data_IF_871481866715
#
_entry.id   IF_871481866715
#
_cell.length_a   1.000
_cell.length_b   1.000
_cell.length_c   1.000
_cell.angle_alpha   90.00
_cell.angle_beta   90.00
_cell.angle_gamma   90.00
#
_symmetry.space_group_name_H-M   'P 1'
#
loop_
_entity.id
_entity.type
_entity.pdbx_description
1 polymer ?
#
# COMPACT_ATOMS: atom_id res chain seq x y z
N UNK A 1 -16.92 22.87 -18.64
CA UNK A 1 -16.94 24.01 -17.56
C UNK A 1 -15.91 23.72 -16.43
N UNK A 2 -14.55 24.75 -16.81
CA UNK A 2 -13.45 25.26 -15.69
C UNK A 2 -13.87 24.83 -14.80
N UNK A 3 -13.52 24.03 -14.07
CA UNK A 3 -13.05 23.59 -12.39
C UNK A 3 -12.33 24.86 -11.97
N UNK A 4 -13.59 25.31 -11.01
CA UNK A 4 -12.45 26.40 -10.08
C UNK A 4 -12.47 26.00 -8.59
N UNK A 5 -11.29 25.82 -8.85
CA UNK A 5 -10.35 25.26 -7.58
C UNK A 5 -10.64 26.10 -6.65
N UNK A 6 -10.94 25.46 -5.76
CA UNK A 6 -11.07 26.30 -4.20
C UNK A 6 -9.50 26.74 -3.85
N UNK A 7 -8.41 26.74 -4.01
CA UNK A 7 -7.32 26.68 -3.81
C UNK A 7 -6.42 27.01 -5.05
N UNK A 8 -4.82 27.75 -4.77
CA UNK A 8 -4.55 28.75 -5.44
C UNK A 8 -3.79 27.11 -5.96
N UNK A 9 -3.34 27.18 -7.69
CA UNK A 9 -2.54 26.24 -8.40
C UNK A 9 -1.32 26.06 -8.07
N UNK A 10 -0.93 27.36 -7.81
CA UNK A 10 1.14 27.67 -7.38
C UNK A 10 1.61 27.09 -6.23
N UNK A 11 0.28 27.47 -4.99
CA UNK A 11 0.27 26.77 -3.96
C UNK A 11 0.45 25.08 -3.61
N UNK A 12 -0.40 24.76 -4.72
CA UNK A 12 -0.57 23.21 -5.03
C UNK A 12 0.45 23.11 -5.41
N UNK A 13 1.37 23.12 -6.58
CA UNK A 13 2.08 22.76 -7.23
C UNK A 13 3.50 22.95 -6.39
N UNK A 14 3.61 24.05 -5.71
CA UNK A 14 4.42 24.48 -4.67
C UNK A 14 5.10 23.06 -4.11
N UNK A 15 3.46 22.91 -2.81
CA UNK A 15 3.63 21.51 -2.30
C UNK A 15 3.83 19.90 -2.72
N UNK A 16 3.54 19.98 -3.67
CA UNK A 16 4.15 18.38 -4.35
C UNK A 16 5.72 18.43 -4.67
N UNK A 17 6.01 19.60 -5.08
CA UNK A 17 7.26 19.66 -5.61
C UNK A 17 8.36 19.93 -4.32
N UNK A 18 7.85 20.58 -3.13
CA UNK A 18 8.43 20.67 -2.10
C UNK A 18 8.65 19.05 -1.28
N UNK A 19 7.37 18.14 -1.31
CA UNK A 19 7.42 16.44 -1.22
C UNK A 19 8.27 16.16 -1.67
N UNK A 20 8.17 15.89 -3.18
CA UNK A 20 9.08 14.96 -4.31
C UNK A 20 10.56 15.40 -4.16
N UNK A 21 11.02 16.96 -3.70
CA UNK A 21 12.56 16.95 -3.13
C UNK A 21 13.19 16.50 -1.87
N UNK A 22 12.28 15.72 -0.75
CA UNK A 22 12.50 15.34 0.35
C UNK A 22 12.18 13.98 0.02
N UNK A 23 13.49 13.23 0.22
CA UNK A 23 14.27 11.84 -0.33
C UNK A 23 13.87 11.05 1.05
N UNK A 24 12.55 10.32 0.90
CA UNK A 24 11.54 9.75 2.36
C UNK A 24 11.95 7.91 1.54
N UNK A 25 13.45 7.76 1.50
CA UNK A 25 13.44 6.28 0.71
C UNK A 25 13.09 5.75 2.15
N UNK A 26 12.49 4.32 1.16
CA UNK A 26 12.78 3.33 2.26
C UNK A 26 12.99 1.90 1.61
N UNK A 27 14.00 1.10 1.89
CA UNK A 27 14.93 1.11 3.21
C UNK A 27 15.93 2.38 2.96
N UNK A 28 16.43 2.53 3.39
CA UNK A 28 16.55 2.24 5.32
C UNK A 28 15.47 2.63 6.28
N UNK A 29 14.57 3.43 5.33
CA UNK A 29 13.34 4.20 6.24
C UNK A 29 14.07 5.96 6.73
N UNK A 30 13.83 6.84 5.69
CA UNK A 30 14.49 8.17 6.64
C UNK A 30 13.04 9.12 6.19
N UNK A 31 12.24 8.86 5.93
CA UNK A 31 10.76 9.55 5.87
C UNK A 31 10.05 10.90 6.94
N UNK A 32 10.95 10.72 8.21
CA UNK A 32 10.89 11.93 9.25
C UNK A 32 10.78 13.26 8.56
N UNK A 33 11.69 13.43 7.64
CA UNK A 33 11.41 14.89 7.06
C UNK A 33 10.67 15.21 6.13
N UNK A 34 9.60 14.30 5.66
CA UNK A 34 8.52 14.14 4.78
C UNK A 34 7.61 14.53 5.34
N UNK A 35 7.21 13.89 6.76
CA UNK A 35 6.57 14.06 7.83
C UNK A 35 6.72 15.28 8.79
N UNK A 36 7.96 15.65 9.28
CA UNK A 36 8.09 17.46 9.37
C UNK A 36 8.05 18.30 8.66
N UNK A 37 7.64 18.08 6.77
CA UNK A 37 7.14 18.88 6.10
C UNK A 37 5.99 19.33 6.20
N UNK A 38 5.25 17.60 5.87
CA UNK A 38 3.51 17.70 6.28
C UNK A 38 3.04 18.79 7.15
N UNK A 39 3.38 18.21 9.00
CA UNK A 39 3.58 18.75 10.02
C UNK A 39 3.41 20.65 9.66
N UNK A 40 4.42 21.28 8.72
CA UNK A 40 4.68 22.49 8.50
C UNK A 40 3.59 22.89 8.03
N UNK A 41 3.51 22.36 6.76
CA UNK A 41 2.25 22.85 5.96
C UNK A 41 0.77 22.84 6.88
N UNK A 42 0.58 21.60 7.74
CA UNK A 42 -0.99 21.55 8.42
C UNK A 42 -0.74 22.93 9.21
N UNK A 43 0.15 23.41 9.79
CA UNK A 43 0.61 24.20 11.05
C UNK A 43 0.72 25.85 10.24
N UNK A 44 0.94 25.83 8.69
CA UNK A 44 1.04 26.90 8.03
C UNK A 44 -0.47 27.57 7.52
N UNK A 45 -1.55 26.42 7.83
CA UNK A 45 -3.07 26.44 7.12
C UNK A 45 -3.70 26.65 8.59
N UNK A 46 -2.95 27.10 10.02
CA UNK A 46 -3.90 27.05 10.62
C UNK A 46 -4.24 25.75 11.87
N UNK A 47 -3.98 24.45 11.35
CA UNK A 47 -4.21 22.95 12.15
C UNK A 47 -2.98 23.27 13.12
N UNK A 48 -3.29 21.85 13.83
CA UNK A 48 -2.29 21.33 14.61
C UNK A 48 -2.26 19.70 14.78
N UNK A 49 -1.11 19.32 13.66
CA UNK A 49 -1.12 17.77 13.18
C UNK A 49 -0.53 17.23 14.87
N UNK A 50 -0.07 16.17 14.84
CA UNK A 50 0.62 15.34 15.65
C UNK A 50 1.37 14.47 14.89
N UNK A 51 2.73 14.42 15.01
CA UNK A 51 3.71 14.29 14.71
C UNK A 51 4.37 12.71 15.97
N UNK A 52 4.14 11.48 15.40
CA UNK A 52 4.36 10.16 16.03
C UNK A 52 5.57 9.24 15.38
N UNK A 53 6.89 9.00 16.30
CA UNK A 53 8.17 8.22 15.53
C UNK A 53 7.31 7.20 15.79
N UNK A 54 7.75 6.25 14.51
CA UNK A 54 7.24 4.98 14.68
C UNK A 54 8.63 4.27 14.95
N UNK A 55 9.60 4.53 13.80
CA UNK A 55 11.10 3.76 14.25
C UNK A 55 12.42 5.14 14.28
N UNK A 56 13.12 4.89 14.28
CA UNK A 56 14.41 5.83 14.37
C UNK A 56 14.25 6.26 12.74
N UNK A 57 14.16 7.90 12.31
CA UNK A 57 13.78 8.00 10.77
C UNK A 57 12.67 7.97 10.84
N UNK A 58 11.83 7.06 11.10
CA UNK A 58 10.57 6.80 10.14
C UNK A 58 9.75 7.70 11.03
N UNK A 59 8.28 8.23 11.03
CA UNK A 59 7.41 9.17 11.51
C UNK A 59 6.16 9.30 10.87
N UNK A 60 4.95 9.30 11.64
CA UNK A 60 3.80 10.01 11.09
C UNK A 60 3.57 11.30 11.42
N UNK A 61 2.64 11.66 10.51
CA UNK A 61 1.52 12.85 10.91
C UNK A 61 -0.10 12.64 10.74
N UNK A 62 -0.73 13.02 11.75
CA UNK A 62 -1.74 12.80 11.70
C UNK A 62 -2.46 15.02 11.91
N UNK A 63 -3.99 15.07 11.56
CA UNK A 63 -4.81 16.02 11.98
C UNK A 63 -6.16 16.02 11.69
N UNK A 64 -6.77 16.33 12.43
CA UNK A 64 -8.13 16.01 12.67
C UNK A 64 -8.73 17.90 12.89
N UNK A 65 -9.98 17.88 11.73
CA UNK A 65 -11.03 18.36 11.80
C UNK A 65 -12.06 17.84 12.71
N UNK A 66 -12.70 18.73 13.84
CA UNK A 66 -13.60 18.33 14.26
C UNK A 66 -14.77 18.21 14.01
N UNK A 67 -16.03 17.23 13.78
CA UNK A 67 -17.47 17.42 13.43
C UNK A 67 -18.02 17.99 14.62
N UNK A 68 -19.58 17.82 14.71
CA UNK A 68 -20.20 18.02 16.20
C UNK A 68 -20.41 16.41 16.27
N UNK A 69 -19.67 15.42 15.71
CA UNK A 69 -19.68 14.17 16.44
C UNK A 69 -20.85 13.00 15.61
N UNK A 70 -22.20 13.82 15.10
CA UNK A 70 -23.31 13.38 14.57
C UNK A 70 -23.15 12.22 13.66
N UNK A 71 -21.82 12.05 12.95
CA UNK A 71 -21.53 11.03 12.26
C UNK A 71 -20.18 10.42 12.21
N UNK A 72 -19.64 9.33 11.69
CA UNK A 72 -18.42 8.62 11.94
C UNK A 72 -17.81 9.21 11.28
N UNK A 73 -16.42 9.45 11.73
CA UNK A 73 -15.14 10.07 10.63
C UNK A 73 -14.70 9.43 9.21
N UNK A 74 -14.28 10.47 8.21
CA UNK A 74 -13.60 9.82 7.58
C UNK A 74 -12.55 9.99 7.62
N UNK A 75 -11.62 9.07 7.04
CA UNK A 75 -10.10 8.87 7.09
C UNK A 75 -9.24 8.87 5.88
N UNK A 76 -8.59 10.08 5.44
CA UNK A 76 -7.81 10.21 4.52
C UNK A 76 -6.35 9.59 4.71
N UNK A 77 -6.17 8.91 4.33
CA UNK A 77 -4.60 7.91 4.68
C UNK A 77 -3.84 7.93 3.22
N UNK A 78 -2.14 8.63 3.28
CA UNK A 78 -1.45 7.69 2.09
C UNK A 78 -0.23 7.76 2.79
N UNK A 79 0.89 7.11 2.33
CA UNK A 79 2.11 7.06 2.75
C UNK A 79 3.22 7.70 2.65
N UNK A 80 3.93 8.25 2.97
CA UNK A 80 4.92 9.39 3.08
C UNK A 80 6.33 8.91 2.56
N UNK A 81 7.12 7.79 2.93
CA UNK A 81 7.89 7.10 2.05
C UNK A 81 8.21 5.99 0.78
N UNK A 82 8.78 6.05 0.12
CA UNK A 82 9.12 5.98 -1.04
C UNK A 82 10.23 4.88 -1.64
N UNK A 83 10.12 4.02 -3.06
CA UNK A 83 11.30 2.73 -2.76
C UNK A 83 12.20 3.62 -3.13
N UNK A 84 13.82 3.00 -3.47
CA UNK A 84 15.21 3.40 -3.89
C UNK A 84 14.23 3.86 -5.65
N UNK A 85 15.09 5.15 -5.77
CA UNK A 85 15.05 4.74 -7.10
C UNK A 85 15.85 3.97 -8.54
N UNK A 86 16.38 3.10 -7.82
CA UNK A 86 17.06 2.05 -9.06
C UNK A 86 18.47 2.32 -9.50
N UNK A 87 19.10 1.94 -9.95
CA UNK A 87 20.50 1.90 -11.02
C UNK A 87 20.29 2.51 -12.59
N UNK A 88 18.69 2.13 -12.86
CA UNK A 88 18.70 2.97 -14.20
C UNK A 88 18.60 4.02 -13.96
N UNK A 89 19.27 5.16 -15.45
CA UNK A 89 19.17 5.90 -16.12
C UNK A 89 18.29 6.87 -15.52
N UNK A 90 18.16 8.03 -15.02
CA UNK A 90 16.51 8.83 -14.93
C UNK A 90 17.21 10.16 -16.54
N UNK A 91 16.03 10.44 -16.54
CA UNK A 91 16.32 11.52 -17.83
C UNK A 91 15.76 12.91 -17.00
N UNK A 92 14.61 12.86 -16.40
CA UNK A 92 14.36 14.14 -14.75
C UNK A 92 15.16 13.37 -13.40
N UNK A 93 16.36 13.99 -12.91
CA UNK A 93 16.65 13.23 -11.38
C UNK A 93 15.41 13.70 -10.63
N UNK A 94 15.44 12.00 -9.69
CA UNK A 94 14.48 11.51 -8.97
C UNK A 94 13.71 12.52 -7.75
N UNK A 95 14.54 13.25 -7.68
CA UNK A 95 14.51 14.18 -6.27
C UNK A 95 14.24 15.48 -6.98
N UNK A 96 14.51 16.04 -8.01
CA UNK A 96 14.02 17.76 -8.16
C UNK A 96 12.89 17.94 -8.58
N UNK A 97 11.79 17.26 -8.76
CA UNK A 97 10.64 18.05 -8.67
C UNK A 97 10.39 18.66 -9.98
N UNK A 98 10.71 18.01 -11.18
CA UNK A 98 11.01 18.74 -12.88
C UNK A 98 9.92 19.39 -12.97
N UNK A 99 9.42 20.57 -13.78
CA UNK A 99 7.81 20.05 -14.02
C UNK A 99 8.28 20.71 -15.42
N UNK A 100 7.49 19.64 -16.30
CA UNK A 100 7.63 20.09 -18.13
C UNK A 100 6.21 19.37 -18.46
N UNK A 101 5.84 20.25 -19.21
CA UNK A 101 4.42 19.47 -20.22
C UNK A 101 3.26 19.15 -19.43
N UNK A 102 3.31 19.81 -18.31
CA UNK A 102 1.72 19.58 -17.28
C UNK A 102 2.22 18.56 -16.13
N UNK A 103 3.35 18.00 -16.28
CA UNK A 103 3.63 16.71 -15.71
C UNK A 103 5.19 17.21 -14.28
N UNK A 104 4.98 16.83 -13.30
CA UNK A 104 5.89 16.43 -12.29
C UNK A 104 6.25 15.13 -12.13
N UNK A 105 7.92 15.44 -12.77
CA UNK A 105 8.44 14.29 -12.51
C UNK A 105 9.19 14.36 -11.26
N UNK A 106 9.68 13.04 -10.48
CA UNK A 106 10.17 12.71 -9.26
C UNK A 106 9.72 10.99 -8.90
N UNK A 107 10.63 10.62 -8.14
CA UNK A 107 10.19 9.54 -7.61
C UNK A 107 9.16 9.85 -6.25
N UNK A 108 8.08 9.16 -6.48
CA UNK A 108 6.87 9.47 -5.03
C UNK A 108 6.01 10.19 -6.08
N UNK A 109 6.35 10.94 -7.29
CA UNK A 109 4.74 11.69 -7.51
C UNK A 109 4.03 11.32 -7.62
N UNK A 110 3.86 10.07 -8.05
CA UNK A 110 2.56 9.39 -8.60
C UNK A 110 2.28 8.19 -7.55
N UNK A 111 3.50 7.59 -6.72
CA UNK A 111 3.17 6.61 -5.83
C UNK A 111 4.12 7.08 -4.47
N UNK A 112 3.33 7.78 -3.47
CA UNK A 112 1.83 8.56 -3.56
C UNK A 112 1.70 9.96 -2.94
N UNK A 113 3.08 10.41 -3.27
CA UNK A 113 2.73 11.96 -2.85
C UNK A 113 1.96 13.18 -3.23
N UNK A 114 1.52 12.53 -4.74
CA UNK A 114 0.83 13.52 -5.27
C UNK A 114 -0.81 13.35 -4.47
N UNK A 115 -1.18 11.85 -3.98
CA UNK A 115 -2.58 11.68 -3.45
C UNK A 115 -3.06 12.49 -2.05
N UNK A 116 -1.16 12.08 -1.61
CA UNK A 116 -1.54 12.28 0.06
C UNK A 116 -1.16 14.01 0.02
N UNK A 117 -0.38 14.58 -0.87
CA UNK A 117 -0.76 16.52 -1.36
C UNK A 117 -1.79 16.77 -1.62
N UNK A 118 -2.77 16.24 -2.51
CA UNK A 118 -4.44 16.35 -2.50
C UNK A 118 -4.67 16.31 -1.29
N UNK A 119 -4.84 15.01 -0.51
CA UNK A 119 -5.65 15.36 0.46
C UNK A 119 -5.52 16.32 1.73
N UNK A 120 -4.03 16.39 1.71
CA UNK A 120 -3.52 17.54 2.49
C UNK A 120 -4.60 18.87 2.24
N UNK A 121 -4.58 19.14 1.22
CA UNK A 121 -5.46 20.42 0.55
C UNK A 121 -6.83 20.70 0.59
N UNK A 122 -7.03 18.83 0.44
CA UNK A 122 -8.83 19.33 0.81
C UNK A 122 -9.02 19.62 1.76
N UNK A 123 -8.56 18.57 3.00
CA UNK A 123 -8.67 18.75 3.87
C UNK A 123 -8.74 20.61 4.63
N UNK A 124 -7.70 21.34 3.80
CA UNK A 124 -7.98 22.97 4.19
C UNK A 124 -8.96 23.28 3.54
N UNK A 125 -9.43 22.67 2.14
CA UNK A 125 -10.37 23.58 1.21
C UNK A 125 -11.90 23.00 2.49
N UNK A 126 -11.86 22.03 2.93
CA UNK A 126 -13.16 21.00 3.51
C UNK A 126 -13.01 22.43 5.14
N UNK A 127 -12.07 22.73 5.73
CA UNK A 127 -12.02 23.11 6.55
C UNK A 127 -12.56 24.58 6.64
N UNK A 128 -12.62 25.38 5.72
CA UNK A 128 -13.08 26.70 5.12
C UNK A 128 -14.61 26.55 5.08
N UNK A 129 -14.80 25.26 4.83
CA UNK A 129 -16.49 25.21 4.32
C UNK A 129 -17.62 25.32 5.41
N UNK A 130 -17.39 25.34 6.41
CA UNK A 130 -18.26 25.32 8.19
C UNK A 130 -17.85 24.09 8.61
N UNK A 131 -18.93 23.51 9.61
CA UNK A 131 -18.68 22.49 10.35
C UNK A 131 -19.41 21.57 9.79
N UNK A 132 -18.84 20.17 9.95
CA UNK A 132 -19.54 18.86 9.75
C UNK A 132 -20.32 17.76 10.66
N UNK A 133 -21.08 16.80 10.25
CA UNK A 133 -21.14 16.19 11.44
C UNK A 133 -20.58 15.15 11.75
N UNK A 134 -18.96 14.29 11.07
CA UNK A 134 -18.57 13.55 11.53
C UNK A 134 -17.25 14.48 11.14
N UNK A 135 -15.99 13.68 11.93
CA UNK A 135 -14.61 14.06 12.10
C UNK A 135 -14.23 14.05 10.63
N UNK A 136 -13.33 15.10 9.85
CA UNK A 136 -12.33 14.54 9.14
C UNK A 136 -11.00 14.25 9.49
N UNK A 137 -10.14 12.90 9.51
CA UNK A 137 -8.92 12.47 9.54
C UNK A 137 -7.98 13.07 8.31
N UNK A 138 -6.69 13.27 8.62
CA UNK A 138 -6.08 13.39 7.60
C UNK A 138 -5.04 12.21 8.12
N UNK A 139 -4.07 11.47 7.50
CA UNK A 139 -2.90 10.86 8.02
C UNK A 139 -1.92 10.57 7.33
N UNK A 140 -0.48 10.81 7.33
CA UNK A 140 0.29 10.72 6.55
C UNK A 140 1.63 9.63 6.96
N UNK A 141 1.29 8.23 6.92
CA UNK A 141 2.37 7.89 7.08
C UNK A 141 3.67 6.98 6.77
N UNK A 142 4.00 6.21 7.85
CA UNK A 142 6.00 5.67 7.11
C UNK A 142 5.24 4.24 6.68
N UNK A 143 6.80 3.43 6.03
CA UNK A 143 6.74 1.88 5.93
C UNK A 143 5.63 1.71 5.13
N UNK A 144 5.25 2.22 4.54
CA UNK A 144 3.58 1.37 3.76
C UNK A 144 4.26 0.54 2.55
N UNK A 145 5.43 0.66 1.98
CA UNK A 145 6.54 0.12 0.91
C UNK A 145 7.16 -1.32 1.63
N UNK A 146 7.17 -1.51 3.01
CA UNK A 146 8.09 -2.35 3.14
C UNK A 146 6.65 -3.15 4.17
N UNK A 147 6.37 -2.49 5.52
CA UNK A 147 5.86 -3.58 6.81
C UNK A 147 3.93 -2.97 6.90
N UNK A 148 3.88 -1.50 6.42
CA UNK A 148 3.09 -0.96 7.20
C UNK A 148 2.78 -0.64 8.72
N UNK A 149 4.45 -0.16 9.26
CA UNK A 149 3.93 -0.19 10.49
C UNK A 149 3.30 1.11 10.76
N UNK A 150 3.61 2.43 10.04
CA UNK A 150 3.28 3.56 10.15
C UNK A 150 1.51 3.35 10.59
N UNK A 151 0.87 2.89 9.27
CA UNK A 151 -0.46 2.39 9.44
C UNK A 151 -1.24 1.09 10.30
N UNK A 152 -0.09 0.43 11.05
CA UNK A 152 -0.37 -0.40 12.53
C UNK A 152 -0.34 0.49 13.69
N UNK A 153 0.35 1.33 13.32
CA UNK A 153 0.52 2.49 14.14
C UNK A 153 -0.68 3.19 14.62
N UNK A 154 -1.18 3.60 13.77
CA UNK A 154 -2.66 4.38 14.00
C UNK A 154 -3.52 3.28 14.42
N UNK A 155 -3.84 2.36 13.96
CA UNK A 155 -4.64 1.32 14.64
C UNK A 155 -4.35 1.32 16.35
N UNK A 156 -3.22 0.51 16.57
CA UNK A 156 -2.70 0.43 18.05
C UNK A 156 -3.35 1.49 19.08
N UNK A 157 -2.55 2.97 18.16
CA UNK A 157 -3.51 4.61 18.67
C UNK A 157 -4.77 4.82 18.68
N UNK A 158 -5.47 3.51 18.53
CA UNK A 158 -7.25 3.92 17.91
C UNK A 158 -7.25 5.06 17.67
N UNK A 159 -6.44 5.49 16.19
CA UNK A 159 -6.69 6.54 15.49
C UNK A 159 -8.25 5.96 14.61
N UNK A 160 -8.33 4.95 14.24
CA UNK A 160 -9.29 4.59 13.56
C UNK A 160 -10.23 4.56 14.48
N UNK A 161 -10.62 4.65 15.67
CA UNK A 161 -11.55 4.49 16.18
C UNK A 161 -12.91 5.33 15.72
N UNK A 162 -14.32 4.85 15.49
CA UNK A 162 -14.78 5.68 15.33
C UNK A 162 -14.86 6.22 13.83
N UNK A 163 -13.67 5.64 13.09
CA UNK A 163 -14.20 6.14 11.47
C UNK A 163 -14.97 5.11 10.43
N UNK A 164 -16.12 5.62 9.95
CA UNK A 164 -16.78 4.78 9.10
C UNK A 164 -16.67 4.67 7.54
N UNK A 165 -15.57 5.18 7.27
CA UNK A 165 -14.64 4.88 6.10
C UNK A 165 -13.09 5.47 6.16
N UNK A 166 -12.41 5.04 5.12
CA UNK A 166 -11.32 5.05 4.77
C UNK A 166 -10.79 5.81 3.58
N UNK A 167 -10.44 6.68 2.24
CA UNK A 167 -10.15 7.12 1.41
C UNK A 167 -8.53 7.05 1.32
N UNK A 168 -7.94 6.04 0.14
CA UNK A 168 -6.84 5.88 0.40
C UNK A 168 -6.14 6.11 -1.09
N UNK A 169 -5.06 6.82 -0.93
CA UNK A 169 -4.93 8.32 -2.30
C UNK A 169 -3.59 7.65 -3.32
N UNK A 170 -3.74 6.32 -3.34
CA UNK A 170 -2.43 5.60 -4.36
C UNK A 170 -3.13 5.68 -5.79
N UNK A 171 -1.73 5.65 -6.46
CA UNK A 171 -1.77 6.14 -8.50
C UNK A 171 -2.52 5.02 -8.75
N UNK A 172 -4.20 5.66 -8.80
CA UNK A 172 -4.98 4.74 -9.58
C UNK A 172 -5.44 5.19 -10.73
N UNK A 173 -4.67 6.20 -11.20
CA UNK A 173 -5.78 7.01 -11.84
C UNK A 173 -6.74 7.48 -12.17
N UNK A 174 -7.28 7.32 -11.07
CA UNK A 174 -8.91 7.72 -10.50
C UNK A 174 -9.60 6.35 -10.46
N UNK A 175 -9.12 5.24 -10.64
CA UNK A 175 -9.59 3.63 -10.64
C UNK A 175 -10.31 3.73 -9.46
N UNK A 176 -11.58 3.48 -9.08
CA UNK A 176 -11.97 2.96 -7.66
C UNK A 176 -11.77 1.57 -7.41
N UNK A 177 -11.23 1.33 -6.75
CA UNK A 177 -10.60 -0.07 -6.05
C UNK A 177 -11.21 -0.21 -5.03
N UNK A 178 -11.66 -1.35 -4.67
CA UNK A 178 -12.92 -1.23 -3.44
C UNK A 178 -12.48 -3.02 -2.84
N UNK A 179 -11.41 -3.29 -3.35
CA UNK A 179 -10.90 -4.48 -2.23
C UNK A 179 -9.11 -5.08 -2.44
N UNK A 180 -8.01 -5.18 -1.86
CA UNK A 180 -6.86 -5.93 -2.08
C UNK A 180 -6.83 -7.00 -2.14
N UNK A 181 -5.70 -8.03 -2.51
CA UNK A 181 -5.32 -8.72 -2.07
C UNK A 181 -4.47 -8.82 -0.98
N UNK A 182 -4.53 -9.90 -0.01
CA UNK A 182 -3.34 -9.76 0.89
C UNK A 182 -2.33 -10.45 0.47
N UNK A 183 -1.37 -10.40 1.02
CA UNK A 183 0.14 -10.74 0.58
C UNK A 183 0.97 -11.87 1.93
N UNK A 184 1.51 -12.55 1.32
CA UNK A 184 2.13 -13.69 2.33
C UNK A 184 3.09 -13.81 1.49
N UNK A 185 4.43 -13.66 2.09
CA UNK A 185 5.79 -13.78 1.86
C UNK A 185 6.31 -15.07 3.12
N UNK A 186 6.90 -15.95 1.91
CA UNK A 186 7.44 -17.14 3.15
C UNK A 186 8.75 -17.18 2.16
N UNK A 187 10.00 -17.80 2.99
CA UNK A 187 11.04 -18.48 3.25
C UNK A 187 11.23 -19.95 3.30
N UNK A 188 11.07 -20.94 2.72
CA UNK A 188 11.82 -22.18 2.61
C UNK A 188 13.30 -22.10 2.59
N UNK A 189 13.38 -22.78 3.88
CA UNK A 189 14.39 -23.24 3.92
C UNK A 189 14.80 -25.17 4.28
N UNK A 190 15.99 -25.67 3.62
CA UNK A 190 16.18 -27.08 3.28
C UNK A 190 17.23 -27.50 4.22
N UNK A 191 17.41 -28.04 4.86
CA UNK A 191 18.70 -28.59 5.62
C UNK A 191 19.11 -30.12 5.39
N UNK A 192 20.46 -29.94 5.06
CA UNK A 192 21.41 -31.35 4.29
C UNK A 192 22.30 -31.44 4.88
N UNK A 193 23.24 -32.10 4.59
CA UNK A 193 24.55 -31.68 5.25
C UNK A 193 25.53 -32.33 4.45
N UNK A 194 27.01 -31.97 4.54
CA UNK A 194 28.05 -31.72 3.42
C UNK A 194 28.63 -33.00 3.30
N UNK A 195 29.32 -33.48 1.85
CA UNK A 195 30.05 -34.09 2.01
C UNK A 195 30.93 -33.93 -0.08
N UNK A 196 31.44 -34.79 0.11
CA UNK A 196 32.68 -34.40 -0.93
C UNK A 196 31.91 -34.65 -2.22
N UNK A 197 31.96 -34.35 -3.21
CA UNK A 197 30.66 -34.03 -4.76
C UNK A 197 31.41 -35.74 -5.25
N UNK A 198 32.32 -35.92 -4.80
CA UNK A 198 32.46 -37.54 -5.70
C UNK A 198 31.72 -38.66 -4.41
N UNK A 199 31.21 -37.90 -3.41
CA UNK A 199 30.79 -39.02 -2.64
C UNK A 199 29.47 -38.82 -2.36
N UNK A 200 28.32 -38.33 -3.20
CA UNK A 200 27.50 -38.06 -2.76
C UNK A 200 26.15 -38.49 -1.50
N UNK A 201 26.48 -39.91 -1.40
CA UNK A 201 25.82 -41.20 -0.49
C UNK A 201 26.04 -40.63 1.06
N UNK A 202 27.64 -39.93 1.07
CA UNK A 202 27.64 -39.77 2.40
C UNK A 202 27.09 -38.25 3.25
N UNK A 203 26.08 -37.37 2.12
CA UNK A 203 25.98 -36.11 2.62
C UNK A 203 24.09 -36.29 2.06
N UNK A 204 23.75 -35.20 2.86
CA UNK A 204 22.31 -35.05 2.02
C UNK A 204 22.57 -34.01 1.48
N UNK A 205 21.68 -33.81 0.19
CA UNK A 205 21.58 -32.82 -0.71
C UNK A 205 20.58 -31.48 -0.63
N UNK A 206 20.37 -30.38 0.09
CA UNK A 206 19.38 -29.54 0.33
C UNK A 206 19.08 -29.51 -1.15
N UNK A 207 19.87 -28.91 -1.98
CA UNK A 207 18.83 -28.20 -3.38
C UNK A 207 18.04 -29.21 -3.89
N UNK A 208 18.80 -30.89 -3.93
CA UNK A 208 17.23 -32.14 -4.09
C UNK A 208 16.16 -31.91 -3.40
N UNK A 209 16.46 -31.84 -2.07
CA UNK A 209 15.40 -31.80 -1.13
C UNK A 209 14.47 -30.96 -1.45
N UNK A 210 15.14 -29.40 -1.69
CA UNK A 210 14.30 -28.06 -2.32
C UNK A 210 13.71 -28.44 -3.41
N UNK A 211 14.25 -29.02 -4.45
CA UNK A 211 13.31 -29.65 -5.43
C UNK A 211 12.26 -30.43 -5.19
N UNK A 212 12.27 -31.42 -4.63
CA UNK A 212 11.38 -32.27 -4.18
C UNK A 212 10.00 -31.80 -3.52
N UNK A 213 10.33 -30.55 -2.76
CA UNK A 213 9.51 -29.43 -2.19
C UNK A 213 8.86 -28.69 -3.19
N UNK A 214 9.60 -27.97 -3.72
CA UNK A 214 8.84 -27.27 -4.83
C UNK A 214 7.67 -27.39 -5.65
N UNK A 215 8.36 -29.07 -6.18
CA UNK A 215 7.16 -29.83 -7.06
C UNK A 215 6.01 -29.70 -6.18
N UNK A 216 6.02 -29.99 -4.62
CA UNK A 216 4.56 -30.18 -4.15
C UNK A 216 4.11 -28.85 -3.61
N UNK A 217 4.87 -27.52 -3.87
CA UNK A 217 4.54 -26.54 -3.65
C UNK A 217 3.80 -25.86 -4.56
N UNK A 218 4.41 -25.82 -5.88
CA UNK A 218 3.85 -25.65 -7.21
C UNK A 218 2.31 -26.52 -7.42
N UNK A 219 2.13 -27.68 -6.73
CA UNK A 219 1.16 -28.03 -6.88
C UNK A 219 -0.24 -27.56 -6.20
N UNK A 220 0.01 -27.05 -4.79
CA UNK A 220 -1.21 -26.47 -3.89
C UNK A 220 -1.90 -25.56 -4.84
N UNK A 221 -3.24 -26.10 -4.49
CA UNK A 221 -4.08 -25.12 -5.42
C UNK A 221 -4.45 -24.05 -5.67
N UNK A 222 -3.95 -23.03 -6.48
CA UNK A 222 -4.28 -21.47 -6.78
C UNK A 222 -5.69 -21.22 -6.52
N UNK A 223 -6.67 -21.14 -5.58
CA UNK A 223 -7.60 -20.71 -5.11
C UNK A 223 -8.52 -19.74 -5.57
N UNK A 224 -9.59 -20.12 -6.22
CA UNK A 224 -10.53 -18.27 -6.42
C UNK A 224 -11.53 -18.02 -4.82
N UNK A 225 -11.59 -16.81 -4.55
CA UNK A 225 -11.98 -16.21 -3.70
C UNK A 225 -13.51 -16.29 -3.48
N UNK A 226 -14.57 -16.22 -2.91
CA UNK A 226 -15.59 -16.44 -2.81
C UNK A 226 -16.40 -15.95 -3.47
N UNK A 227 -15.76 -14.29 -4.12
CA UNK A 227 -16.41 -13.98 -4.99
C UNK A 227 -14.71 -13.47 -6.18
N UNK A 228 -15.13 -13.92 -7.51
CA UNK A 228 -14.62 -14.38 -8.32
C UNK A 228 -14.43 -12.78 -9.25
N UNK A 229 -14.61 -11.58 -8.62
CA UNK A 229 -14.17 -10.17 -8.82
C UNK A 229 -12.62 -10.46 -8.92
N UNK A 230 -12.66 -10.55 -7.31
CA UNK A 230 -11.19 -10.90 -7.13
C UNK A 230 -10.33 -11.48 -7.46
N UNK A 231 -10.92 -12.24 -8.64
CA UNK A 231 -9.62 -13.46 -8.75
C UNK A 231 -9.48 -14.60 -8.22
N UNK A 232 -8.09 -15.08 -8.77
CA UNK A 232 -7.40 -16.32 -7.26
C UNK A 232 -5.91 -16.13 -7.19
N UNK A 233 -5.76 -16.59 -6.04
CA UNK A 233 -4.94 -17.30 -5.34
C UNK A 233 -3.45 -16.89 -6.41
N UNK A 234 -2.12 -16.04 -6.24
CA UNK A 234 -1.14 -16.35 -7.28
C UNK A 234 0.00 -16.75 -6.46
N UNK A 235 1.05 -17.10 -7.28
CA UNK A 235 2.02 -18.08 -6.20
C UNK A 235 3.61 -17.88 -7.33
N UNK A 236 4.64 -16.54 -6.66
CA UNK A 236 5.94 -16.28 -7.43
C UNK A 236 7.04 -16.72 -6.62
N UNK A 237 7.95 -17.80 -7.36
CA UNK A 237 9.17 -18.07 -6.97
C UNK A 237 10.26 -17.12 -7.03
N UNK A 238 9.98 -16.03 -5.86
CA UNK A 238 11.18 -14.52 -6.25
C UNK A 238 12.67 -15.31 -6.39
N UNK A 239 13.51 -15.63 -5.30
CA UNK A 239 14.56 -16.28 -5.02
C UNK A 239 14.80 -18.31 -4.89
N UNK A 240 16.09 -18.03 -5.14
CA UNK A 240 16.72 -19.73 -4.80
C UNK A 240 17.29 -19.17 -4.92
N UNK A 241 18.52 -19.92 -3.29
CA UNK A 241 20.13 -19.95 -3.49
C UNK A 241 20.22 -21.42 -2.70
N UNK A 242 21.44 -22.04 -3.14
CA UNK A 242 21.72 -23.30 -2.77
C UNK A 242 23.27 -23.55 -3.10
N UNK A 243 24.13 -24.47 -2.26
CA UNK A 243 25.48 -24.83 -1.85
C UNK A 243 26.18 -23.67 -2.10
N UNK A 244 27.84 -23.92 -1.76
CA UNK A 244 28.79 -23.17 -2.16
C UNK A 244 29.33 -23.64 -3.41
N UNK A 245 29.70 -24.63 -3.77
CA UNK A 245 30.45 -25.28 -5.25
C UNK A 245 30.43 -26.03 -5.38
N UNK A 246 30.76 -27.19 -6.40
CA UNK A 246 30.34 -27.87 -7.68
C UNK A 246 30.77 -29.19 -6.58
N UNK A 247 31.74 -28.97 -6.14
CA UNK A 247 32.84 -30.61 -5.50
C UNK A 247 32.33 -30.79 -4.26
N UNK A 248 30.71 -29.86 -3.36
CA UNK A 248 30.51 -30.08 -2.20
C UNK A 248 29.01 -30.40 -2.34
N UNK A 249 28.66 -31.33 -1.59
CA UNK A 249 26.82 -31.81 -1.73
C UNK A 249 26.52 -30.39 -1.10
N UNK A 250 25.26 -30.02 -0.83
CA UNK A 250 24.83 -28.73 -0.52
C UNK A 250 24.40 -28.52 0.71
N UNK A 251 24.71 -28.21 1.83
CA UNK A 251 23.92 -28.40 3.05
C UNK A 251 23.08 -27.36 3.47
N UNK A 252 22.58 -26.60 2.30
CA UNK A 252 21.22 -25.60 2.94
C UNK A 252 20.64 -25.47 1.67
N UNK A 253 19.83 -24.60 1.45
CA UNK A 253 18.70 -24.14 -0.01
C UNK A 253 18.18 -23.85 0.69
N UNK A 254 17.58 -22.60 -0.31
CA UNK A 254 16.62 -21.12 0.16
C UNK A 254 15.59 -20.60 -0.67
N UNK A 255 14.39 -20.91 -0.40
CA UNK A 255 13.70 -20.41 -1.72
C UNK A 255 12.71 -19.29 -0.87
N UNK A 256 12.49 -17.68 -1.63
CA UNK A 256 11.52 -16.94 -1.30
C UNK A 256 10.29 -17.03 -2.13
N UNK A 257 9.19 -17.23 -1.85
CA UNK A 257 7.82 -17.28 -2.43
C UNK A 257 6.87 -16.15 -1.80
N UNK A 258 6.08 -15.31 -3.25
CA UNK A 258 5.41 -14.84 -2.97
C UNK A 258 3.85 -15.09 -3.06
N UNK A 259 2.87 -15.03 -2.17
CA UNK A 259 1.84 -15.70 -2.42
C UNK A 259 0.89 -14.32 -2.14
N UNK A 260 -0.26 -14.09 -3.44
CA UNK A 260 -1.20 -12.98 -3.40
C UNK A 260 -2.55 -13.63 -3.31
N UNK A 261 -3.32 -13.82 -2.12
CA UNK A 261 -4.39 -14.16 -1.62
C UNK A 261 -5.63 -12.85 -1.86
N UNK A 262 -6.71 -13.48 -2.63
CA UNK A 262 -8.08 -12.66 -3.13
C UNK A 262 -8.40 -12.59 -1.29
N UNK A 263 -9.63 -11.73 -1.02
CA UNK A 263 -10.65 -11.73 0.07
C UNK A 263 -11.28 -12.98 0.60
N UNK A 264 -11.63 -13.29 1.25
CA UNK A 264 -11.96 -14.51 1.59
C UNK A 264 -10.96 -15.81 1.96
N UNK A 265 -9.92 -15.51 1.62
CA UNK A 265 -8.85 -16.54 1.55
C UNK A 265 -8.10 -16.18 2.57
N UNK A 266 -8.11 -16.90 3.75
CA UNK A 266 -7.14 -16.82 5.43
C UNK A 266 -5.76 -17.28 5.00
N UNK A 267 -5.02 -16.69 5.50
CA UNK A 267 -3.50 -17.06 5.61
C UNK A 267 -3.05 -18.26 6.38
N UNK A 268 -3.55 -18.84 7.39
CA UNK A 268 -3.69 -19.93 7.96
C UNK A 268 -4.23 -20.82 7.13
N UNK A 269 -5.25 -20.72 6.01
CA UNK A 269 -5.49 -21.78 5.12
C UNK A 269 -4.27 -22.37 3.81
N UNK A 270 -3.28 -21.03 3.54
CA UNK A 270 -2.16 -21.26 2.88
C UNK A 270 -1.27 -21.64 3.34
N UNK A 271 -1.10 -21.13 5.00
CA UNK A 271 -0.21 -21.96 5.68
C UNK A 271 -0.23 -23.54 5.89
N UNK A 272 -1.16 -23.97 6.14
CA UNK A 272 -1.78 -25.34 6.09
C UNK A 272 -1.70 -26.20 5.11
N UNK A 273 -1.93 -25.29 4.03
CA UNK A 273 -1.39 -25.93 2.41
C UNK A 273 0.24 -26.27 2.29
N UNK A 274 0.65 -24.93 2.62
CA UNK A 274 2.41 -24.96 2.51
C UNK A 274 2.91 -26.30 3.76
N UNK A 275 2.28 -26.50 5.07
CA UNK A 275 2.75 -27.68 5.95
C UNK A 275 2.60 -28.66 4.84
N UNK A 276 1.52 -28.85 4.27
CA UNK A 276 0.71 -30.32 4.01
C UNK A 276 1.73 -30.55 2.38
N UNK A 277 2.32 -29.67 1.77
CA UNK A 277 3.16 -29.71 0.65
C UNK A 277 5.07 -30.29 1.19
N UNK A 278 5.07 -29.70 2.41
CA UNK A 278 6.32 -30.03 3.02
C UNK A 278 6.10 -31.48 3.66
N UNK A 279 4.75 -32.27 4.42
CA UNK A 279 4.59 -33.47 4.77
C UNK A 279 4.80 -34.03 3.37
N UNK A 280 4.05 -33.88 2.16
CA UNK A 280 4.02 -35.17 1.08
C UNK A 280 5.53 -34.97 0.34
N UNK A 281 6.37 -33.97 0.01
CA UNK A 281 7.51 -34.43 -0.30
C UNK A 281 8.50 -35.06 1.00
N UNK A 282 8.61 -34.77 2.04
CA UNK A 282 9.23 -35.33 3.18
C UNK A 282 8.62 -36.99 3.21
N UNK A 283 7.50 -37.22 2.81
CA UNK A 283 7.47 -38.69 2.75
C UNK A 283 7.98 -39.63 0.94
N UNK A 284 8.02 -38.68 0.19
CA UNK A 284 9.42 -38.82 -0.73
C UNK A 284 10.36 -39.30 -0.49
N UNK A 285 11.28 -38.26 0.34
CA UNK A 285 12.30 -38.04 0.79
C UNK A 285 12.55 -38.41 2.14
N UNK A 286 12.35 -39.63 2.51
CA UNK A 286 12.71 -39.51 4.26
C UNK A 286 13.76 -38.89 4.92
N UNK A 287 13.28 -38.14 6.24
CA UNK A 287 14.74 -37.50 6.64
C UNK A 287 14.66 -36.70 6.32
N UNK A 288 13.94 -35.81 5.48
CA UNK A 288 14.08 -34.46 5.24
C UNK A 288 14.05 -33.65 6.10
N UNK A 289 14.59 -32.39 6.22
CA UNK A 289 14.49 -31.16 7.12
C UNK A 289 14.18 -29.73 6.36
N UNK A 290 13.07 -29.07 6.73
CA UNK A 290 12.40 -28.04 6.30
C UNK A 290 11.91 -26.93 7.10
N UNK A 291 12.22 -25.90 7.16
CA UNK A 291 11.71 -24.36 8.00
C UNK A 291 11.18 -23.98 7.26
N UNK A 292 9.98 -23.29 7.72
CA UNK A 292 9.35 -22.22 7.25
C UNK A 292 8.98 -21.30 7.71
N UNK A 293 9.79 -20.11 6.73
CA UNK A 293 9.49 -18.77 7.72
C UNK A 293 8.47 -18.03 6.97
N UNK A 294 7.50 -17.31 7.79
CA UNK A 294 6.74 -16.00 7.58
C UNK A 294 7.69 -15.15 7.70
N UNK A 295 7.79 -14.03 6.46
CA UNK A 295 8.51 -12.52 6.34
C UNK A 295 7.74 -11.77 6.32
N UNK A 296 6.74 -11.66 5.92
CA UNK A 296 5.85 -10.57 5.58
C UNK A 296 4.15 -11.36 5.32
N UNK A 297 3.00 -10.70 6.16
CA UNK A 297 2.03 -11.40 6.00
C UNK A 297 0.97 -9.51 5.79
N UNK A 298 0.08 -9.86 5.09
CA UNK A 298 -0.84 -8.20 4.98
C UNK A 298 -2.34 -8.71 4.80
N UNK A 299 -3.13 -8.62 5.65
CA UNK A 299 -4.24 -9.05 5.61
C UNK A 299 -5.18 -8.77 3.98
N UNK A 300 -5.95 -9.87 3.14
CA UNK A 300 -6.55 -9.19 2.11
C UNK A 300 -7.77 -8.37 2.82
N UNK A 301 -8.20 -7.18 2.07
CA UNK A 301 -9.61 -6.41 3.09
C UNK A 301 -10.27 -6.17 1.33
N UNK A 302 -12.15 -6.18 1.80
CA UNK A 302 -12.39 -5.84 0.64
C UNK A 302 -13.72 -5.04 1.33
N UNK A 303 -14.40 -4.17 0.92
CA UNK A 303 -15.84 -3.31 0.88
C UNK A 303 -16.81 -3.32 -0.44
N UNK A 304 -17.82 -3.83 0.54
CA UNK A 304 -19.12 -3.85 -0.52
C UNK A 304 -19.62 -3.28 -1.35
N UNK A 305 -19.58 -3.09 -3.12
CA UNK A 305 -19.76 -2.24 -3.85
C UNK A 305 -20.96 -1.44 -3.68
N UNK A 306 -21.94 -1.97 -2.42
CA UNK A 306 -23.08 -1.04 -2.20
C UNK A 306 -22.77 -0.06 -1.26
N UNK A 307 -21.38 -0.23 -0.66
CA UNK A 307 -21.27 0.53 1.01
C UNK A 307 -21.59 2.00 0.20
N UNK A 308 -21.65 2.65 0.88
CA UNK A 308 -21.82 4.32 0.72
C UNK A 308 -20.73 4.83 0.27
N UNK A 309 -19.80 4.48 0.64
CA UNK A 309 -18.23 5.59 0.19
C UNK A 309 -17.95 4.82 -1.24
N UNK A 310 -18.38 3.61 -1.79
CA UNK A 310 -17.81 3.18 -2.48
C UNK A 310 -19.06 3.85 -4.18
N UNK A 311 -20.15 3.89 -3.89
CA UNK A 311 -21.55 4.39 -4.58
C UNK A 311 -20.90 6.04 -4.55
N UNK A 312 -20.88 6.49 -3.42
CA UNK A 312 -20.22 8.46 -3.40
C UNK A 312 -18.84 8.31 -4.47
N UNK A 313 -17.84 7.75 -4.12
CA UNK A 313 -16.82 7.87 -5.58
C UNK A 313 -16.58 7.61 -6.76
N UNK A 314 -17.70 6.60 -6.68
CA UNK A 314 -18.04 6.40 -8.43
C UNK A 314 -19.19 7.66 -8.71
N UNK A 315 -20.25 8.23 -8.04
CA UNK A 315 -20.90 9.03 -8.74
C UNK A 315 -19.78 10.49 -8.97
N UNK A 316 -18.93 10.89 -7.69
CA UNK A 316 -18.25 12.16 -7.98
C UNK A 316 -17.16 11.79 -9.19
N UNK A 317 -16.83 10.60 -9.47
CA UNK A 317 -15.74 10.17 -10.68
C UNK A 317 -17.09 10.46 -12.08
N UNK A 318 -18.01 10.39 -11.55
CA UNK A 318 -18.45 10.94 -13.03
C UNK A 318 -18.83 12.18 -13.40
N UNK A 319 -19.69 12.51 -12.17
CA UNK A 319 -19.64 14.08 -12.12
C UNK A 319 -18.53 15.22 -12.19
N UNK A 320 -17.25 14.55 -11.71
CA UNK A 320 -16.53 15.87 -11.52
C UNK A 320 -15.17 15.61 -13.10
N UNK A 321 -15.04 14.38 -13.27
CA UNK A 321 -13.72 13.75 -14.16
C UNK A 321 -14.49 13.42 -15.20
N UNK A 322 -15.86 12.97 -15.16
CA UNK A 322 -16.25 12.86 -17.26
C UNK A 322 -16.70 11.13 -16.91
N UNK A 323 -15.90 10.36 -15.80
CA UNK A 323 -15.51 9.01 -15.87
C UNK A 323 -16.54 8.13 -15.58
N UNK A 324 -17.50 6.99 -16.40
CA UNK A 324 -18.50 6.10 -16.81
C UNK A 324 -17.58 4.96 -16.22
N UNK A 325 -16.96 4.78 -14.72
CA UNK A 325 -16.40 3.29 -14.50
C UNK A 325 -17.12 2.44 -13.28
N UNK A 326 -17.38 1.21 -13.86
CA UNK A 326 -18.07 0.79 -12.11
C UNK A 326 -16.52 0.44 -11.50
N UNK A 327 -16.45 -0.01 -10.20
CA UNK A 327 -15.85 0.06 -9.17
C UNK A 327 -14.59 -1.28 -9.82
N UNK A 328 -13.72 -1.31 -9.77
CA UNK A 328 -12.59 -2.26 -9.81
C UNK A 328 -12.29 -3.18 -8.84
N UNK A 329 -12.05 -4.49 -9.41
CA UNK A 329 -11.98 -5.33 -7.91
C UNK A 329 -11.01 -5.27 -6.96
N UNK A 330 -10.14 -5.91 -7.63
CA UNK A 330 -8.18 -5.79 -6.89
C UNK A 330 -7.02 -4.70 -7.99
N UNK A 331 -6.46 -4.39 -7.40
CA UNK A 331 -5.34 -3.64 -8.14
C UNK A 331 -3.79 -4.52 -7.92
N UNK A 332 -3.05 -4.52 -8.69
CA UNK A 332 -2.15 -5.73 -8.61
C UNK A 332 -0.92 -5.77 -7.20
N UNK A 333 -1.25 -4.61 -6.61
CA UNK A 333 -0.57 -4.17 -5.15
C UNK A 333 -1.58 -4.41 -4.01
N UNK A 334 -0.74 -4.27 -2.70
CA UNK A 334 -1.30 -3.82 -1.34
C UNK A 334 -1.28 -2.39 -1.18
N UNK A 335 -1.63 -2.30 0.02
CA UNK A 335 -1.55 -0.87 0.66
C UNK A 335 -1.94 -0.58 2.05
N UNK A 336 -1.72 0.22 2.58
CA UNK A 336 -2.49 0.24 4.28
C UNK A 336 -3.66 -0.23 4.59
N UNK A 337 -4.27 -0.52 3.51
CA UNK A 337 -6.54 -0.97 4.07
C UNK A 337 -5.48 -2.53 4.56
N UNK A 338 -5.21 -2.69 4.70
CA UNK A 338 -4.34 -4.48 4.81
C UNK A 338 -4.43 -4.18 6.65
N UNK A 339 -3.84 -2.78 7.23
CA UNK A 339 -3.39 -2.60 8.45
C UNK A 339 -4.82 -1.69 8.58
N UNK A 340 -5.66 -1.12 8.07
CA UNK A 340 -6.72 -0.09 8.57
C UNK A 340 -8.17 -0.12 9.10
N UNK A 341 -8.11 -1.62 7.77
CA UNK A 341 -9.64 -1.93 7.43
C UNK A 341 -9.82 -3.55 7.95
N UNK A 342 -8.96 -4.11 8.73
CA UNK A 342 -9.18 -5.15 8.39
C UNK A 342 -9.65 -5.80 9.99
N UNK A 343 -9.54 -5.40 10.70
CA UNK A 343 -9.89 -5.17 12.48
C UNK A 343 -10.26 -4.26 13.41
N UNK A 344 -11.43 -3.70 13.64
CA UNK A 344 -12.60 -4.36 13.10
C UNK A 344 -12.53 -3.80 11.11
N UNK A 345 -13.74 -4.82 10.44
CA UNK A 345 -13.05 -4.22 9.21
C UNK A 345 -14.09 -3.02 9.37
N UNK A 346 -13.40 -1.59 8.55
CA UNK A 346 -13.89 -0.38 8.20
C UNK A 346 -13.68 -0.12 6.63
N UNK A 347 -15.07 0.15 6.18
CA UNK A 347 -15.05 -0.02 4.63
C UNK A 347 -14.48 1.37 3.71
N UNK A 348 -14.02 0.85 3.14
CA UNK A 348 -12.57 1.57 2.02
C UNK A 348 -12.40 2.13 0.50
N UNK A 349 -11.86 2.90 -0.08
CA UNK A 349 -11.50 2.94 -1.37
C UNK A 349 -10.14 3.61 -1.62
N UNK A 350 -9.44 2.58 -2.22
CA UNK A 350 -8.51 3.25 -2.94
C UNK A 350 -8.07 3.96 -4.46
N UNK A 351 -8.13 4.91 -4.38
CA UNK A 351 -8.43 6.08 -5.44
C UNK A 351 -7.63 7.14 -5.29
N UNK A 352 -6.66 7.47 -6.61
CA UNK A 352 -6.01 8.80 -6.07
C UNK A 352 -5.32 8.99 -7.61
N UNK A 353 -4.48 10.41 -7.54
CA UNK A 353 -3.97 10.57 -8.98
C UNK A 353 -2.77 10.02 -9.23
N UNK A 354 -2.29 9.96 -10.73
CA UNK A 354 -0.82 9.13 -11.12
C UNK A 354 -1.03 7.95 -11.17
N UNK A 355 -0.60 7.49 -12.06
CA UNK A 355 -0.73 5.79 -12.63
C UNK A 355 -0.23 4.49 -12.07
N UNK A 356 -0.89 3.57 -11.94
CA UNK A 356 0.04 2.63 -11.52
C UNK A 356 0.92 1.93 -12.15
N UNK A 357 0.94 1.95 -13.59
CA UNK A 357 2.18 1.78 -14.22
C UNK A 357 3.38 2.56 -13.82
N UNK A 358 3.15 3.65 -13.76
CA UNK A 358 4.23 4.56 -13.49
C UNK A 358 4.85 4.32 -12.55
N UNK A 359 4.47 3.43 -11.05
CA UNK A 359 4.85 3.40 -10.16
C UNK A 359 5.91 2.90 -10.35
N UNK A 360 6.95 2.56 -9.15
CA UNK A 360 8.71 2.41 -8.97
C UNK A 360 9.18 2.09 -10.32
N UNK A 361 9.30 2.94 -11.54
CA UNK A 361 9.89 3.16 -12.48
C UNK A 361 10.85 4.24 -12.61
N UNK A 362 11.77 4.66 -13.23
CA UNK A 362 12.34 5.93 -13.80
C UNK A 362 11.16 6.57 -14.32
N UNK A 363 11.68 8.35 -14.08
CA UNK A 363 11.03 9.08 -14.99
C UNK A 363 9.24 8.88 -14.42
N UNK A 364 9.30 8.79 -13.26
CA UNK A 364 8.17 8.77 -12.43
C UNK A 364 7.58 9.81 -12.70
N UNK A 365 6.32 10.17 -12.94
CA UNK A 365 5.31 11.11 -12.67
C UNK A 365 3.63 11.54 -12.49
N UNK A 366 3.29 12.57 -12.18
CA UNK A 366 1.81 12.96 -12.15
C UNK A 366 2.07 14.00 -13.57
N UNK A 367 0.71 13.66 -14.01
CA UNK A 367 -0.19 15.15 -14.77
C UNK A 367 -0.58 16.03 -13.56
N UNK A 368 -0.26 17.36 -13.57
CA UNK A 368 -0.77 18.39 -12.49
C UNK A 368 -2.28 18.42 -12.83
N UNK A 369 -2.89 18.15 -13.45
CA UNK A 369 -4.20 18.39 -13.96
C UNK A 369 -4.96 17.35 -12.75
N UNK A 370 -4.56 16.06 -13.30
CA UNK A 370 -4.92 15.37 -12.48
C UNK A 370 -4.75 15.28 -11.02
N UNK A 371 -3.87 15.49 -10.48
CA UNK A 371 -2.99 16.31 -8.83
C UNK A 371 -4.30 16.96 -8.54
N UNK A 372 -4.45 18.39 -9.22
CA UNK A 372 -5.45 19.64 -8.82
C UNK A 372 -7.00 19.04 -8.89
N UNK A 373 -7.31 18.26 -9.60
CA UNK A 373 -8.61 17.32 -9.99
C UNK A 373 -8.75 16.29 -8.81
N UNK A 374 -7.43 16.02 -7.83
CA UNK A 374 -7.91 14.81 -7.31
C UNK A 374 -7.98 15.82 -5.84
N UNK A 375 -7.68 16.88 -5.27
CA UNK A 375 -8.20 18.14 -4.47
C UNK A 375 -9.24 17.94 -4.54
N UNK A 376 -10.02 18.40 -5.53
CA UNK A 376 -11.30 18.64 -5.83
C UNK A 376 -12.50 17.56 -5.33
N UNK A 377 -11.79 16.64 -6.14
CA UNK A 377 -12.44 14.71 -5.65
C UNK A 377 -12.81 14.49 -4.41
N UNK A 378 -11.45 14.70 -3.70
CA UNK A 378 -11.72 14.74 -1.94
C UNK A 378 -12.05 15.58 -1.00
N UNK A 379 -11.77 16.87 -1.54
CA UNK A 379 -13.10 17.64 -0.99
C UNK A 379 -14.64 17.51 -0.79
N UNK A 380 -14.91 17.27 -1.91
CA UNK A 380 -16.12 17.24 -2.39
C UNK A 380 -16.45 15.46 -1.45
N UNK A 381 -15.87 14.74 -1.82
CA UNK A 381 -16.26 13.29 -0.96
C UNK A 381 -16.25 13.96 0.28
N UNK A 382 -15.07 14.30 0.78
CA UNK A 382 -15.89 14.30 2.58
C UNK A 382 -16.79 15.21 2.84
N UNK A 383 -17.00 16.36 2.20
CA UNK A 383 -18.38 16.87 2.12
C UNK A 383 -19.66 16.08 2.40
N UNK A 384 -19.58 15.69 1.12
CA UNK A 384 -20.83 14.31 0.91
C UNK A 384 -20.88 13.10 1.85
N UNK A 385 -20.16 13.01 2.05
CA UNK A 385 -19.69 12.05 3.08
C UNK A 385 -20.33 12.16 4.53
N UNK A 386 -19.57 13.11 5.18
CA UNK A 386 -19.55 13.85 6.70
C UNK A 386 -20.75 14.26 6.35
N UNK A 387 -21.23 15.10 5.31
CA UNK A 387 -22.59 16.10 5.76
C UNK A 387 -22.46 17.36 6.15
N UNK A 388 -22.90 18.53 6.55
CA UNK A 388 -23.03 19.63 7.02
C UNK A 388 -23.57 19.55 8.32
N UNK A 389 -22.83 19.99 9.06
CA UNK A 389 -23.70 20.23 10.78
C UNK A 389 -25.06 20.76 10.60
N UNK A 390 -25.60 19.61 11.47
CA UNK A 390 -27.76 20.36 11.78
C UNK A 390 -26.99 22.00 12.22
N UNK A 391 -27.76 23.46 11.55
CA UNK A 391 -28.05 24.49 11.88
C UNK A 391 -28.33 24.29 13.56
N UNK A 392 -27.78 24.79 14.79
CA UNK A 392 -28.26 24.99 16.00
C UNK A 392 -29.58 25.84 16.24
#
# INVERSE_FOLDING_TARGET
MAISHQFKREDAVRLLRDLVRVPTVNPPGADTPGAELLARELERRGFKPELTEIAPGQANVTARLRGTGEAPALLFNGHIDVVPPGELPWKHPPFEAQVEDGRLYGRGAADMKSGLAAMLLAFDVVARGGKLRGDLIFSAVSDEEIGAAGAQRLVSDRLTRGVGAVVIGEPTGFNAYVAQKGLCWLELETVGSTAHGSMPHLGRNAIVDMQALLAEVLAIPLREGPDPVHGRTTLNIGTIRGGVGPNVVPDLCRVSLDFRLPPGIPDEQLMEEVRAAVRKAGAKLPGMRVDIHPTVSRVAVATPVQDRIVQLVLQLCREKLGRRQGPLPTPGFATDASALCSDPPIPFVIIGPGKEELAHKPDEYVEIEDYLNAVDLYAELARRYLGPATPD
#
